data_IF_485060752344
#
_entry.id   IF_485060752344
#
_cell.length_a   1.000
_cell.length_b   1.000
_cell.length_c   1.000
_cell.angle_alpha   90.00
_cell.angle_beta   90.00
_cell.angle_gamma   90.00
#
_symmetry.space_group_name_H-M   'P 1'
#
loop_
_entity.id
_entity.type
_entity.pdbx_description
1 polymer ?
#
# COMPACT_ATOMS: atom_id res chain seq x y z
N UNK A 1 6.78 -6.73 -18.86
CA UNK A 1 5.61 -6.17 -18.22
C UNK A 1 5.87 -5.42 -17.21
N UNK A 2 5.31 -3.57 -17.24
CA UNK A 2 5.94 -2.92 -16.14
C UNK A 2 5.16 -3.00 -14.86
N UNK A 3 5.55 -3.78 -14.05
CA UNK A 3 4.44 -3.73 -12.46
C UNK A 3 3.55 -2.77 -11.99
N UNK A 4 2.67 -3.53 -11.91
CA UNK A 4 1.54 -2.30 -11.40
C UNK A 4 2.38 -1.77 -9.86
N UNK A 5 1.61 -0.38 -9.76
CA UNK A 5 1.90 0.36 -8.22
C UNK A 5 1.46 -0.75 -7.48
N UNK A 6 0.26 -1.21 -6.95
CA UNK A 6 0.47 -1.83 -6.42
C UNK A 6 1.38 -3.09 -5.81
N UNK A 7 1.68 -3.68 -7.46
CA UNK A 7 2.83 -5.11 -7.02
C UNK A 7 4.00 -4.64 -6.88
N UNK A 8 4.28 -3.18 -7.00
CA UNK A 8 5.59 -2.66 -6.57
C UNK A 8 5.37 -2.38 -4.60
N UNK A 9 4.43 -2.02 -4.54
CA UNK A 9 4.62 -1.98 -3.09
C UNK A 9 4.04 -3.56 -2.11
N UNK A 10 3.34 -4.32 -2.82
CA UNK A 10 3.06 -5.53 -1.91
C UNK A 10 4.54 -6.23 -2.12
N UNK A 11 5.79 -6.47 -3.20
CA UNK A 11 6.89 -6.84 -3.08
C UNK A 11 7.70 -6.38 -2.13
N UNK A 12 7.63 -5.08 -1.84
CA UNK A 12 7.99 -4.19 -0.74
C UNK A 12 7.32 -4.72 0.62
N UNK A 13 6.39 -5.20 1.14
CA UNK A 13 5.76 -5.80 2.34
C UNK A 13 6.34 -6.87 2.65
N UNK A 14 6.80 -7.86 1.61
CA UNK A 14 7.04 -9.06 1.33
C UNK A 14 8.92 -9.31 1.94
N UNK A 15 9.71 -8.22 1.55
CA UNK A 15 10.57 -7.80 2.27
C UNK A 15 10.77 -6.94 3.65
N UNK A 16 9.69 -6.39 3.60
CA UNK A 16 9.94 -5.94 5.25
C UNK A 16 8.64 -6.53 5.74
N UNK A 17 8.11 -7.45 6.43
CA UNK A 17 7.42 -8.10 7.14
C UNK A 17 6.93 -7.41 8.18
N UNK A 18 7.86 -6.74 9.01
CA UNK A 18 7.68 -5.81 10.18
C UNK A 18 7.19 -4.38 9.91
N UNK A 19 6.51 -4.25 8.40
CA UNK A 19 5.94 -2.91 7.76
C UNK A 19 4.32 -3.58 7.34
N UNK A 20 3.33 -2.38 7.66
CA UNK A 20 2.52 -2.26 7.22
C UNK A 20 2.40 -1.32 6.39
N UNK A 21 2.23 -1.04 4.89
CA UNK A 21 1.99 0.14 4.34
C UNK A 21 0.08 0.94 4.43
N UNK A 22 -0.11 1.71 4.34
CA UNK A 22 -1.70 2.57 4.39
C UNK A 22 -1.39 3.46 3.48
N UNK A 23 -2.34 2.78 2.30
CA UNK A 23 -1.85 3.76 1.09
C UNK A 23 -3.25 4.29 1.18
N UNK A 24 -3.50 5.43 1.09
CA UNK A 24 -4.47 6.72 0.68
C UNK A 24 -4.10 6.70 -0.80
N UNK A 25 -5.62 6.51 -1.71
CA UNK A 25 -5.60 6.44 -3.24
C UNK A 25 -6.82 6.98 -3.73
N UNK A 26 -7.06 7.67 -4.76
CA UNK A 26 -8.19 7.91 -4.96
C UNK A 26 -8.34 6.90 -6.82
N UNK A 27 -9.38 6.16 -6.33
CA UNK A 27 -10.00 5.18 -7.26
C UNK A 27 -11.12 5.65 -7.81
N UNK A 28 -11.28 5.99 -9.20
CA UNK A 28 -12.81 6.49 -9.94
C UNK A 28 -13.22 7.81 -9.09
N UNK A 29 -12.62 8.69 -8.71
CA UNK A 29 -12.29 9.57 -8.18
C UNK A 29 -13.25 9.49 -6.56
N UNK A 30 -12.97 8.60 -6.07
CA UNK A 30 -13.54 8.45 -4.40
C UNK A 30 -12.16 7.77 -3.86
N UNK A 31 -11.89 8.48 -2.87
CA UNK A 31 -10.93 7.87 -1.83
C UNK A 31 -10.76 6.83 -1.73
N UNK A 32 -10.19 5.85 -1.09
CA UNK A 32 -9.65 5.26 -0.79
C UNK A 32 -9.14 4.56 0.38
N UNK A 33 -8.86 4.12 1.07
CA UNK A 33 -7.56 3.24 2.15
C UNK A 33 -7.14 2.31 1.90
N UNK A 34 -5.95 1.72 1.48
CA UNK A 34 -5.43 0.00 1.14
C UNK A 34 -4.27 -0.05 2.31
N UNK A 35 -4.73 -1.43 2.92
CA UNK A 35 -3.89 -1.82 3.57
C UNK A 35 -2.73 -2.50 3.22
N UNK A 36 -1.93 -3.24 2.88
CA UNK A 36 -0.66 -3.38 2.19
C UNK A 36 0.43 -4.36 3.16
N UNK A 37 0.15 -5.17 3.37
CA UNK A 37 0.78 -6.17 4.22
C UNK A 37 1.53 -7.77 3.79
N UNK A 38 2.59 -8.29 3.38
CA UNK A 38 3.28 -9.64 3.26
C UNK A 38 2.70 -9.60 1.73
N UNK A 39 2.77 -8.60 0.74
CA UNK A 39 2.18 -9.54 -0.22
C UNK A 39 1.06 -9.27 -0.87
N UNK A 40 -0.12 -8.69 -0.19
CA UNK A 40 -1.38 -9.26 -0.07
C UNK A 40 -1.98 -7.64 0.59
N UNK A 41 -2.86 -7.16 -0.80
CA UNK A 41 -3.34 -6.19 -0.10
C UNK A 41 -5.32 -5.76 -0.42
N UNK A 42 -5.51 -5.08 0.92
CA UNK A 42 -6.86 -5.16 1.55
C UNK A 42 -7.43 -3.55 1.10
N UNK A 43 -8.64 -3.04 1.19
CA UNK A 43 -9.35 -2.04 0.86
C UNK A 43 -10.10 -2.34 2.77
N UNK A 44 -10.17 -1.05 2.76
CA UNK A 44 -10.06 -0.67 4.80
C UNK A 44 -11.65 -0.27 4.45
N UNK A 45 -12.32 0.51 3.59
CA UNK A 45 -13.48 1.08 3.48
C UNK A 45 -14.74 0.51 2.52
N UNK A 46 -14.04 -0.58 1.98
CA UNK A 46 -14.97 -0.81 0.63
C UNK A 46 -15.04 -3.14 1.12
N UNK A 47 -15.76 -3.68 0.97
CA UNK A 47 -15.46 -4.99 0.32
C UNK A 47 -14.21 -5.09 -0.68
N UNK A 48 -13.44 -5.96 -0.34
CA UNK A 48 -12.47 -6.24 -1.42
C UNK A 48 -13.40 -7.45 -2.72
N UNK A 49 -13.06 -7.38 -3.53
CA UNK A 49 -13.41 -8.07 -4.73
C UNK A 49 -12.81 -9.70 -4.48
N UNK A 50 -13.93 -10.19 -4.56
CA UNK A 50 -13.80 -11.89 -3.90
C UNK A 50 -13.09 -12.42 -5.72
N UNK A 51 -12.79 -11.44 -6.74
CA UNK A 51 -11.56 -12.36 -7.63
C UNK A 51 -10.83 -11.87 -7.35
N UNK A 52 -9.45 -12.60 -7.42
CA UNK A 52 -7.83 -12.19 -7.05
C UNK A 52 -7.63 -11.53 -8.71
N UNK A 53 -7.77 -11.65 -9.27
CA UNK A 53 -7.69 -11.09 -11.03
C UNK A 53 -8.03 -9.84 -10.65
N UNK A 54 -9.13 -9.22 -9.96
CA UNK A 54 -8.93 -7.78 -9.40
C UNK A 54 -8.05 -6.96 -8.62
N UNK A 55 -7.38 -5.92 -9.05
CA UNK A 55 -6.33 -5.51 -8.02
C UNK A 55 -6.95 -4.43 -7.00
N UNK A 56 -6.74 -4.15 -6.12
CA UNK A 56 -7.61 -3.96 -4.80
C UNK A 56 -6.78 -2.16 -5.35
N UNK A 57 -5.45 -2.26 -5.89
CA UNK A 57 -4.88 -0.73 -6.08
C UNK A 57 -4.91 -0.96 -7.68
N UNK A 58 -5.54 -0.43 -8.61
CA UNK A 58 -5.35 -0.61 -9.48
C UNK A 58 -4.58 0.71 -10.75
N UNK A 59 -4.07 0.29 -11.74
CA UNK A 59 -2.76 1.00 -12.22
C UNK A 59 -3.08 2.70 -12.47
N UNK A 60 -4.68 3.23 -12.39
CA UNK A 60 -5.01 4.38 -13.26
C UNK A 60 -5.42 5.19 -11.36
N UNK A 61 -5.33 4.30 -10.69
CA UNK A 61 -4.96 4.79 -8.73
C UNK A 61 -4.12 5.77 -8.81
N UNK A 62 -4.62 6.78 -7.89
CA UNK A 62 -3.91 8.65 -7.98
C UNK A 62 -3.06 8.23 -6.37
N UNK A 63 -2.20 7.56 -6.39
CA UNK A 63 -1.60 7.80 -4.54
C UNK A 63 -1.52 9.32 -4.32
N UNK A 64 -2.35 9.76 -2.88
CA UNK A 64 -1.98 10.78 -2.37
C UNK A 64 -1.26 10.66 -1.49
N UNK A 65 -0.84 9.45 -0.44
CA UNK A 65 -0.23 9.59 0.32
C UNK A 65 -0.09 8.25 0.81
N UNK A 66 0.91 7.54 1.28
CA UNK A 66 1.57 6.60 2.25
C UNK A 66 2.00 6.62 3.95
N UNK A 67 0.95 5.65 4.18
CA UNK A 67 1.80 5.71 5.70
C UNK A 67 2.49 4.39 5.94
N UNK A 68 3.76 4.26 6.81
CA UNK A 68 4.44 3.04 7.07
C UNK A 68 3.96 2.87 8.46
N UNK A 69 3.46 1.79 8.65
CA UNK A 69 3.11 1.64 10.20
C UNK A 69 3.84 0.08 10.99
N UNK A 70 4.55 0.08 11.83
CA UNK A 70 4.74 -0.96 12.22
C UNK A 70 4.12 -2.17 12.61
N UNK A 71 4.29 -3.89 12.02
CA UNK A 71 3.45 -4.54 12.44
C UNK A 71 3.98 -5.20 13.81
N UNK A 72 2.94 -5.76 14.75
CA UNK A 72 1.50 -5.85 14.16
C UNK A 72 0.87 -4.68 14.36
N UNK A 73 -0.28 -4.78 13.31
CA UNK A 73 -1.28 -3.72 13.18
C UNK A 73 -2.66 -3.16 14.03
N UNK A 74 -2.41 -2.51 14.45
CA UNK A 74 -3.52 -1.65 15.22
C UNK A 74 -4.22 -1.04 14.54
N UNK A 75 -5.14 -1.07 14.46
CA UNK A 75 -6.15 0.33 13.49
C UNK A 75 -6.71 1.41 14.94
N UNK A 76 -6.78 0.78 15.84
CA UNK A 76 -7.41 1.88 17.19
C UNK A 76 -5.84 2.75 17.81
N UNK A 77 -4.76 2.27 17.83
CA UNK A 77 -3.53 2.94 17.93
C UNK A 77 -2.04 2.36 16.85
N UNK A 78 -2.45 2.77 15.91
CA UNK A 78 -1.25 2.80 14.61
C UNK A 78 0.40 3.49 15.11
N UNK A 79 1.26 2.65 15.35
CA UNK A 79 2.61 2.78 15.22
C UNK A 79 3.55 2.97 14.48
N UNK A 80 3.15 4.47 13.89
CA UNK A 80 3.38 4.97 12.47
C UNK A 80 4.98 4.82 12.80
N UNK A 81 5.82 4.48 11.48
CA UNK A 81 7.30 4.50 11.30
C UNK A 81 7.69 5.84 10.14
N UNK A 82 6.68 6.37 9.39
CA UNK A 82 6.67 7.52 8.90
C UNK A 82 5.16 7.73 8.10
N UNK A 83 4.80 8.86 8.38
CA UNK A 83 3.67 9.14 7.76
C UNK A 83 3.36 10.50 6.80
N UNK A 84 2.32 10.33 6.00
CA UNK A 84 2.03 10.95 4.82
C UNK A 84 3.20 11.32 3.69
N UNK A 85 3.82 9.78 3.26
CA UNK A 85 5.02 10.28 2.36
C UNK A 85 4.32 9.99 0.85
N UNK A 86 4.52 11.15 0.23
CA UNK A 86 4.35 10.76 -1.36
C UNK A 86 5.25 10.04 -2.02
N UNK A 87 4.25 9.41 -3.36
CA UNK A 87 5.23 8.79 -4.05
C UNK A 87 6.99 8.53 -4.55
N UNK A 88 6.86 10.00 -4.85
CA UNK A 88 8.42 9.56 -5.30
C UNK A 88 9.58 9.47 -4.30
N UNK A 89 8.80 9.50 -2.97
CA UNK A 89 9.59 9.11 -1.45
C UNK A 89 9.83 7.79 -1.53
N UNK A 90 8.35 7.04 -1.40
CA UNK A 90 7.98 5.80 -1.63
C UNK A 90 9.18 4.88 -2.58
N UNK A 91 9.19 5.71 -3.83
CA UNK A 91 10.11 4.61 -4.94
C UNK A 91 11.16 5.25 -4.38
N UNK A 92 11.58 5.85 -3.95
CA UNK A 92 13.36 5.57 -3.47
C UNK A 92 13.00 4.62 -2.23
N UNK A 93 12.66 4.32 -1.16
CA UNK A 93 12.21 3.16 -0.37
C UNK A 93 12.51 1.85 -0.91
N UNK A 94 11.51 1.65 -2.13
CA UNK A 94 11.57 0.76 -3.04
C UNK A 94 12.65 0.43 -3.90
N UNK A 95 13.40 1.36 -4.46
CA UNK A 95 14.42 1.12 -5.12
C UNK A 95 15.83 0.66 -3.68
N UNK A 96 15.58 1.14 -2.78
CA UNK A 96 16.73 0.70 -1.54
C UNK A 96 16.46 -0.84 -1.36
N UNK A 97 15.27 -1.19 -1.30
CA UNK A 97 14.72 -2.51 -0.84
C UNK A 97 14.88 -3.80 -1.88
N UNK A 98 15.33 -3.41 -3.33
CA UNK A 98 15.54 -3.59 -4.25
C UNK A 98 17.37 -4.14 -4.69
N UNK A 99 17.82 -3.86 -3.49
CA UNK A 99 19.45 -4.07 -3.18
C UNK A 99 19.45 -5.43 -2.28
#
# INVERSE_FOLDING_TARGET
MTDSIGRRLEQYTIKHPQEVLIVTAEIASVQDQIAIYKGFSSSLMRPTSFDPDVPVLPSQAKIIKIDRVASPYNPSEPHYLQQGINWETMEKLLSDASL
#
